data_IF_306271488913
#
_entry.id   IF_306271488913
#
_cell.length_a   1.000
_cell.length_b   1.000
_cell.length_c   1.000
_cell.angle_alpha   90.00
_cell.angle_beta   90.00
_cell.angle_gamma   90.00
#
_symmetry.space_group_name_H-M   'P 1'
#
loop_
_entity.id
_entity.type
_entity.pdbx_description
1 polymer ?
#
# COMPACT_ATOMS: atom_id res chain seq x y z
N UNK A 1 -5.84 -29.12 -4.84
CA UNK A 1 -6.00 -28.43 -6.26
C UNK A 1 -6.93 -27.11 -6.53
N UNK A 2 -8.67 -27.59 -5.89
CA UNK A 2 -9.25 -26.42 -5.85
C UNK A 2 -9.14 -25.06 -5.16
N UNK A 3 -8.24 -24.87 -3.76
CA UNK A 3 -7.58 -24.39 -3.09
C UNK A 3 -6.71 -23.12 -4.11
N UNK A 4 -6.05 -23.53 -4.33
CA UNK A 4 -5.05 -22.82 -5.12
C UNK A 4 -5.96 -22.41 -6.49
N UNK A 5 -6.52 -23.04 -6.82
CA UNK A 5 -7.24 -21.93 -8.13
C UNK A 5 -8.28 -20.89 -7.38
N UNK A 6 -8.94 -20.92 -6.37
CA UNK A 6 -9.46 -20.23 -5.87
C UNK A 6 -9.10 -19.07 -5.39
N UNK A 7 -7.50 -19.08 -4.19
CA UNK A 7 -6.48 -18.31 -4.15
C UNK A 7 -5.92 -17.42 -5.61
N UNK A 8 -5.60 -18.03 -6.50
CA UNK A 8 -5.44 -17.61 -7.71
C UNK A 8 -5.90 -16.69 -8.21
N UNK A 9 -7.54 -17.03 -8.55
CA UNK A 9 -8.67 -16.35 -8.94
C UNK A 9 -8.83 -15.10 -8.18
N UNK A 10 -8.88 -15.19 -6.73
CA UNK A 10 -9.17 -14.18 -5.56
C UNK A 10 -7.56 -13.01 -5.80
N UNK A 11 -6.66 -13.52 -5.68
CA UNK A 11 -5.35 -12.46 -6.37
C UNK A 11 -5.22 -12.37 -7.75
N UNK A 12 -6.43 -12.82 -8.59
CA UNK A 12 -6.07 -12.54 -9.95
C UNK A 12 -6.86 -11.26 -9.78
N UNK A 13 -8.68 -11.22 -9.49
CA UNK A 13 -9.61 -10.01 -9.20
C UNK A 13 -8.95 -9.18 -8.16
N UNK A 14 -8.11 -9.63 -7.29
CA UNK A 14 -7.41 -8.34 -6.57
C UNK A 14 -6.52 -7.39 -7.54
N UNK A 15 -5.83 -8.37 -8.32
CA UNK A 15 -4.92 -7.38 -8.90
C UNK A 15 -5.84 -6.60 -10.55
N UNK A 16 -6.62 -7.44 -10.57
CA UNK A 16 -7.36 -6.01 -11.83
C UNK A 16 -8.06 -5.07 -10.60
N UNK A 17 -8.68 -5.46 -9.54
CA UNK A 17 -9.24 -4.26 -8.81
C UNK A 17 -7.47 -2.92 -8.56
N UNK A 18 -6.51 -3.54 -8.22
CA UNK A 18 -5.52 -2.58 -8.34
C UNK A 18 -5.42 -1.96 -9.29
N UNK A 19 -4.81 -2.48 -10.54
CA UNK A 19 -4.24 -2.22 -11.79
C UNK A 19 -5.53 -1.07 -12.39
N UNK A 20 -6.67 -1.29 -12.00
CA UNK A 20 -7.69 0.28 -11.99
C UNK A 20 -7.75 1.02 -11.13
N UNK A 21 -7.33 0.76 -10.09
CA UNK A 21 -7.47 2.24 -8.95
C UNK A 21 -6.31 2.19 -8.46
N UNK A 22 -5.30 1.81 -9.09
CA UNK A 22 -3.74 2.16 -8.14
C UNK A 22 -3.61 1.63 -6.93
N UNK A 23 -5.00 1.55 -6.62
CA UNK A 23 -4.33 0.75 -4.93
C UNK A 23 -5.50 -0.35 -4.78
N UNK A 24 -5.47 -1.41 -3.89
CA UNK A 24 -6.40 -2.01 -3.63
C UNK A 24 -6.05 -3.12 -3.51
N UNK A 25 -4.84 -3.92 -3.89
CA UNK A 25 -4.24 -5.21 -3.91
C UNK A 25 -3.90 -5.81 -2.42
N UNK A 26 -3.89 -5.10 -1.07
CA UNK A 26 -3.38 -5.48 -0.33
C UNK A 26 -4.45 -5.13 0.34
N UNK A 27 -5.15 -4.23 0.74
CA UNK A 27 -6.29 -4.41 1.24
C UNK A 27 -7.24 -5.59 1.45
N UNK A 28 -7.59 -5.93 -0.29
CA UNK A 28 -8.42 -6.93 -0.80
C UNK A 28 -7.42 -8.08 -0.80
N UNK A 29 -6.51 -8.59 -0.69
CA UNK A 29 -5.85 -9.78 -0.42
C UNK A 29 -5.43 -10.19 1.02
N UNK A 30 -5.19 -8.86 1.87
CA UNK A 30 -5.62 -9.40 3.44
C UNK A 30 -6.60 -9.40 3.98
N UNK A 31 -7.41 -8.52 3.57
CA UNK A 31 -8.89 -9.08 3.73
C UNK A 31 -9.63 -10.17 3.48
N UNK A 32 -8.96 -11.41 2.68
CA UNK A 32 -9.73 -12.25 2.27
C UNK A 32 -8.96 -13.30 3.09
N UNK A 33 -7.38 -13.16 3.57
CA UNK A 33 -6.65 -14.05 4.37
C UNK A 33 -7.25 -14.15 5.46
N UNK A 34 -7.42 -12.80 5.77
CA UNK A 34 -7.86 -12.42 6.96
C UNK A 34 -9.43 -13.21 7.67
N UNK A 35 -10.30 -13.33 6.69
CA UNK A 35 -11.22 -13.78 6.82
C UNK A 35 -11.43 -15.16 6.63
N UNK A 36 -10.16 -15.88 5.96
CA UNK A 36 -10.22 -17.43 5.97
C UNK A 36 -9.19 -17.58 7.46
N UNK A 37 -9.27 -16.60 7.78
CA UNK A 37 -8.67 -17.07 9.64
C UNK A 37 -7.27 -17.20 9.50
N UNK A 38 -6.41 -16.58 8.45
CA UNK A 38 -4.97 -16.73 8.51
C UNK A 38 -4.71 -15.30 9.71
N UNK A 39 -3.28 -15.60 10.39
CA UNK A 39 -3.03 -14.86 11.47
C UNK A 39 -2.36 -13.70 10.84
N UNK A 40 -2.53 -12.26 11.25
CA UNK A 40 -2.20 -11.15 10.77
C UNK A 40 -1.13 -11.24 10.16
N UNK A 41 0.00 -11.21 10.81
CA UNK A 41 1.58 -11.19 10.65
C UNK A 41 1.74 -12.63 9.68
N UNK A 42 0.78 -13.31 9.38
CA UNK A 42 0.91 -14.27 8.06
C UNK A 42 0.23 -13.64 7.05
N UNK A 43 -0.92 -13.06 7.34
CA UNK A 43 -1.30 -12.39 6.20
C UNK A 43 -0.61 -11.12 5.40
N UNK A 44 0.13 -10.72 6.60
CA UNK A 44 0.54 -9.50 5.92
C UNK A 44 1.72 -9.73 5.05
N UNK A 45 2.36 -10.70 5.78
CA UNK A 45 3.71 -11.43 4.91
C UNK A 45 3.49 -11.80 3.72
N UNK A 46 2.25 -12.93 3.60
CA UNK A 46 1.66 -13.27 2.12
C UNK A 46 1.45 -12.66 1.68
N UNK A 47 0.68 -11.32 1.47
CA UNK A 47 0.20 -10.08 0.93
C UNK A 47 1.82 -9.32 0.10
N UNK A 48 2.47 -9.06 1.18
CA UNK A 48 3.70 -8.20 0.39
C UNK A 48 4.76 -9.26 -0.11
N UNK A 49 4.39 -10.64 -0.17
CA UNK A 49 5.47 -11.23 -0.91
C UNK A 49 4.63 -11.35 -2.10
N UNK A 50 3.61 -11.64 -1.88
CA UNK A 50 2.62 -11.53 -3.34
C UNK A 50 2.91 -10.48 -4.61
N UNK A 51 2.84 -9.27 -4.00
CA UNK A 51 3.23 -8.37 -4.25
C UNK A 51 4.57 -7.77 -5.14
N UNK A 52 5.36 -8.33 -4.80
CA UNK A 52 7.37 -8.37 -5.32
C UNK A 52 7.32 -8.21 -6.80
N UNK A 53 6.45 -9.27 -7.73
CA UNK A 53 6.30 -9.50 -8.69
C UNK A 53 6.34 -8.10 -9.39
N UNK A 54 4.64 -8.07 -9.18
CA UNK A 54 3.74 -6.98 -9.66
C UNK A 54 4.21 -5.71 -9.51
N UNK A 55 4.67 -5.39 -8.00
CA UNK A 55 5.40 -4.09 -8.14
C UNK A 55 6.74 -3.90 -8.64
N UNK A 56 7.78 -5.08 -8.26
CA UNK A 56 8.56 -4.36 -9.68
C UNK A 56 8.64 -4.36 -10.99
N UNK A 57 7.49 -5.37 -11.40
CA UNK A 57 7.03 -4.71 -12.94
C UNK A 57 6.48 -3.31 -13.30
N UNK A 58 5.51 -2.99 -12.24
CA UNK A 58 4.65 -1.80 -12.08
C UNK A 58 5.77 -0.56 -11.84
N UNK A 59 6.92 -0.88 -11.22
CA UNK A 59 7.65 0.16 -10.62
C UNK A 59 8.50 0.56 -12.02
N UNK A 60 9.27 -0.56 -12.51
CA UNK A 60 9.81 -0.83 -13.92
C UNK A 60 9.10 0.17 -15.01
N UNK A 61 8.11 -0.44 -15.51
CA UNK A 61 7.17 0.27 -16.33
C UNK A 61 6.96 1.25 -15.82
N UNK A 62 6.24 2.16 -14.77
CA UNK A 62 6.82 4.01 -14.71
C UNK A 62 8.05 4.20 -15.06
N UNK A 63 8.71 3.82 -14.52
CA UNK A 63 10.08 4.11 -14.41
C UNK A 63 10.35 4.25 -15.96
N UNK A 64 10.44 3.39 -16.86
CA UNK A 64 10.55 3.65 -18.38
C UNK A 64 9.82 4.42 -18.94
N UNK A 65 8.57 4.53 -18.47
CA UNK A 65 7.84 5.49 -19.44
C UNK A 65 8.24 7.21 -18.47
N UNK A 66 8.74 7.44 -17.66
CA UNK A 66 9.06 8.81 -17.19
C UNK A 66 8.31 9.25 -16.05
N UNK A 67 7.26 8.57 -15.65
CA UNK A 67 6.42 8.76 -14.55
C UNK A 67 6.83 8.63 -12.81
N UNK A 68 8.40 8.52 -13.00
CA UNK A 68 8.70 8.14 -11.36
C UNK A 68 9.82 9.82 -11.18
N UNK A 69 9.38 10.52 -10.10
CA UNK A 69 10.41 11.38 -10.07
C UNK A 69 11.19 10.59 -8.78
N UNK A 70 12.10 10.77 -9.08
CA UNK A 70 13.62 10.33 -8.41
C UNK A 70 13.80 11.31 -7.16
N UNK A 71 13.49 12.03 -6.93
CA UNK A 71 13.37 12.65 -5.76
C UNK A 71 11.93 12.72 -4.45
N UNK A 72 10.74 12.75 -4.92
CA UNK A 72 9.80 11.88 -4.60
C UNK A 72 10.16 10.53 -4.30
N UNK A 73 10.18 9.72 -5.01
CA UNK A 73 10.74 8.00 -4.99
C UNK A 73 11.41 7.35 -3.62
N UNK A 74 12.64 8.28 -3.36
CA UNK A 74 13.61 8.11 -2.39
C UNK A 74 13.38 8.92 -1.54
N UNK A 75 12.45 10.04 -1.37
CA UNK A 75 12.00 10.21 0.26
C UNK A 75 10.89 9.67 0.73
N UNK A 76 10.20 8.56 0.17
CA UNK A 76 9.41 8.01 0.73
C UNK A 76 9.58 6.90 0.26
N UNK A 77 10.55 6.20 0.18
CA UNK A 77 11.05 4.77 -0.38
C UNK A 77 11.85 4.74 0.69
N UNK A 78 12.85 5.40 1.29
CA UNK A 78 13.26 4.78 2.53
C UNK A 78 12.62 4.82 4.00
N UNK A 79 11.93 6.06 3.76
CA UNK A 79 11.64 6.04 5.34
C UNK A 79 10.50 4.96 5.09
N UNK A 80 9.73 4.45 4.12
CA UNK A 80 8.51 3.75 3.70
C UNK A 80 9.23 2.00 4.27
N UNK A 81 10.22 2.00 3.70
CA UNK A 81 10.81 0.76 3.71
C UNK A 81 11.60 0.17 5.36
N UNK A 82 11.89 1.45 6.01
CA UNK A 82 12.25 1.78 7.76
C UNK A 82 10.82 1.43 7.93
N UNK A 83 10.05 2.38 8.25
CA UNK A 83 8.28 1.90 8.93
C UNK A 83 8.18 0.83 8.61
N UNK A 84 7.95 0.17 7.47
CA UNK A 84 7.83 -1.42 6.58
C UNK A 84 7.98 -2.50 7.44
N UNK A 85 9.77 -1.83 7.70
CA UNK A 85 10.54 -3.48 8.80
C UNK A 85 10.18 -3.17 9.96
N UNK A 86 9.65 -1.88 10.81
CA UNK A 86 9.29 -1.71 12.12
C UNK A 86 8.01 -2.19 12.40
N UNK A 87 7.30 -1.84 10.98
CA UNK A 87 5.99 -3.05 11.23
C UNK A 87 5.53 -4.22 11.14
N UNK A 88 6.38 -4.80 10.16
CA UNK A 88 6.40 -6.16 10.59
C UNK A 88 7.35 -6.39 11.76
N UNK A 89 8.26 -5.94 12.47
CA UNK A 89 8.42 -6.57 13.83
C UNK A 89 7.56 -6.41 14.84
N UNK A 90 6.67 -5.25 14.92
CA UNK A 90 5.95 -5.07 15.67
C UNK A 90 4.93 -6.18 15.35
N UNK A 91 4.53 -6.07 14.32
CA UNK A 91 3.16 -6.68 14.54
C UNK A 91 3.03 -8.08 14.95
N UNK A 92 4.17 -9.42 14.64
CA UNK A 92 3.87 -10.90 15.65
C UNK A 92 4.18 -10.31 16.98
N UNK A 93 4.90 -9.12 17.29
CA UNK A 93 4.96 -8.74 18.87
C UNK A 93 3.68 -8.20 19.93
N UNK A 94 2.54 -8.56 19.26
CA UNK A 94 1.09 -7.95 19.70
C UNK A 94 0.70 -9.25 19.85
N UNK A 95 -0.47 -8.77 20.91
CA UNK A 95 -1.18 -10.23 20.82
C UNK A 95 -2.35 -10.31 19.90
N UNK A 96 -2.55 -11.56 19.61
CA UNK A 96 -3.43 -12.21 18.29
C UNK A 96 -4.87 -11.59 18.76
N UNK A 97 -4.95 -11.27 19.44
CA UNK A 97 -6.68 -10.56 19.37
C UNK A 97 -6.03 -8.83 18.93
N UNK A 98 -5.66 -8.19 19.20
CA UNK A 98 -5.40 -6.68 19.35
C UNK A 98 -4.39 -6.91 17.77
N UNK A 99 -3.95 -7.62 17.59
CA UNK A 99 -3.34 -7.87 16.03
C UNK A 99 -4.58 -7.85 14.71
N UNK A 100 -5.58 -9.27 15.04
CA UNK A 100 -6.98 -9.05 13.98
C UNK A 100 -7.99 -7.66 14.02
N UNK A 101 -7.98 -7.10 15.18
CA UNK A 101 -8.87 -6.37 15.61
C UNK A 101 -8.24 -5.03 15.14
N UNK A 102 -7.19 -5.07 15.22
CA UNK A 102 -6.04 -3.63 14.58
C UNK A 102 -6.12 -3.51 13.16
N UNK A 103 -5.85 -5.13 12.65
CA UNK A 103 -5.56 -5.43 10.67
C UNK A 103 -7.36 -5.07 10.30
N UNK A 104 -8.31 -5.45 11.06
CA UNK A 104 -9.61 -5.30 10.91
C UNK A 104 -9.94 -4.05 10.47
N UNK A 105 -9.61 -2.85 11.85
CA UNK A 105 -10.45 -1.67 11.56
C UNK A 105 -9.27 -1.27 10.93
N UNK A 106 -8.34 -1.47 10.44
CA UNK A 106 -7.43 -0.52 9.41
C UNK A 106 -7.84 -1.30 7.58
N UNK A 107 -8.13 -2.54 7.33
CA UNK A 107 -8.91 -2.79 5.98
C UNK A 107 -10.52 -2.36 6.01
N UNK A 108 -11.71 -2.39 7.24
CA UNK A 108 -12.29 -1.85 6.97
C UNK A 108 -12.23 -0.08 6.91
N UNK A 109 -11.24 0.93 7.40
CA UNK A 109 -11.13 2.03 6.84
C UNK A 109 -10.24 2.05 5.59
N UNK A 110 -9.81 1.51 5.17
CA UNK A 110 -9.40 2.02 3.46
C UNK A 110 -10.51 1.40 2.61
N UNK A 111 -10.94 0.34 3.18
CA UNK A 111 -12.36 -0.45 2.14
C UNK A 111 -13.09 0.38 2.59
N UNK A 112 -13.60 1.46 3.04
CA UNK A 112 -14.73 2.44 3.65
C UNK A 112 -14.00 3.52 2.76
N UNK A 113 -13.09 3.90 2.36
CA UNK A 113 -11.67 5.50 1.83
C UNK A 113 -11.82 4.83 0.32
N UNK A 114 -12.01 3.33 -0.09
CA UNK A 114 -11.96 3.32 -1.59
C UNK A 114 -13.14 3.03 -2.20
N UNK A 115 -14.43 3.07 -1.25
CA UNK A 115 -15.48 2.60 -1.75
C UNK A 115 -16.68 4.28 -1.57
N UNK A 116 -16.07 4.85 -0.62
CA UNK A 116 -16.77 6.50 -0.74
C UNK A 116 -15.93 6.98 -2.21
N UNK A 117 -14.30 6.91 -2.22
CA UNK A 117 -13.25 7.73 -3.25
C UNK A 117 -14.31 7.17 -4.59
N UNK A 118 -14.01 6.00 -5.08
CA UNK A 118 -13.94 5.40 -6.13
C UNK A 118 -16.00 4.82 -6.43
N UNK A 119 -16.51 3.98 -5.35
CA UNK A 119 -17.88 3.97 -5.31
C UNK A 119 -19.27 5.07 -5.57
N UNK A 120 -18.80 6.42 -4.85
CA UNK A 120 -19.35 7.47 -4.71
C UNK A 120 -18.85 8.56 -5.21
N UNK A 121 -17.97 8.42 -6.25
CA UNK A 121 -17.19 9.58 -6.74
C UNK A 121 -16.57 10.77 -5.60
N UNK A 122 -16.88 10.24 -4.50
CA UNK A 122 -16.16 11.54 -3.46
C UNK A 122 -15.06 11.86 -4.13
N UNK A 123 -14.80 13.39 -3.59
CA UNK A 123 -13.30 14.05 -4.36
C UNK A 123 -12.74 14.35 -2.83
N UNK A 124 -12.14 13.16 -2.10
CA UNK A 124 -11.43 13.12 -0.77
C UNK A 124 -10.01 13.70 -1.03
N UNK A 125 -9.05 14.84 -2.06
CA UNK A 125 -8.56 15.14 -2.28
C UNK A 125 -9.04 16.58 -1.98
N UNK A 126 -8.18 17.61 -1.61
CA UNK A 126 -7.76 19.31 -1.17
C UNK A 126 -6.98 19.48 -2.08
N UNK A 127 -7.42 20.80 -2.92
CA UNK A 127 -6.63 21.39 -3.78
C UNK A 127 -5.00 21.23 -3.37
N UNK A 128 -3.96 20.92 -4.02
CA UNK A 128 -2.53 21.49 -3.55
C UNK A 128 -2.08 22.30 -3.37
N UNK A 129 -1.97 22.40 -2.13
CA UNK A 129 -1.25 24.52 -1.38
C UNK A 129 0.23 24.00 -1.62
N UNK A 130 0.33 25.10 -2.87
CA UNK A 130 1.68 25.03 -2.95
C UNK A 130 2.87 25.53 -1.49
N UNK A 131 4.16 24.84 -1.61
CA UNK A 131 5.00 25.40 -0.94
C UNK A 131 6.11 25.01 0.28
N UNK A 132 5.53 23.46 0.57
CA UNK A 132 5.86 23.12 1.96
C UNK A 132 6.42 21.25 1.28
N UNK A 133 6.36 20.66 0.50
CA UNK A 133 6.61 19.57 0.09
C UNK A 133 7.37 18.81 0.32
N UNK A 134 8.77 19.16 0.70
CA UNK A 134 9.66 18.19 0.22
C UNK A 134 10.09 17.26 2.04
N UNK A 135 9.41 18.37 3.51
CA UNK A 135 9.61 18.14 4.68
C UNK A 135 8.24 17.20 5.21
N UNK A 136 7.24 17.12 4.25
CA UNK A 136 6.11 16.04 4.41
C UNK A 136 6.19 14.70 4.03
N UNK A 137 7.36 14.11 2.92
CA UNK A 137 7.51 13.45 1.73
C UNK A 137 7.64 12.19 2.96
N UNK A 138 9.13 12.41 3.96
CA UNK A 138 9.55 11.17 4.51
C UNK A 138 8.65 10.50 5.92
N UNK A 139 8.07 11.89 6.35
CA UNK A 139 6.87 11.14 7.78
C UNK A 139 5.75 10.55 6.80
N UNK A 140 5.10 10.78 5.83
CA UNK A 140 3.98 10.19 5.03
C UNK A 140 4.91 8.67 4.74
N UNK A 141 6.28 8.45 4.33
CA UNK A 141 6.84 7.16 3.76
C UNK A 141 6.42 6.50 4.94
N UNK A 142 7.43 6.80 6.00
CA UNK A 142 7.69 6.29 7.45
C UNK A 142 5.94 5.71 7.98
N UNK A 143 5.37 6.07 7.96
CA UNK A 143 3.74 6.11 8.31
C UNK A 143 3.17 5.19 7.39
N UNK A 144 3.06 5.51 6.23
CA UNK A 144 2.58 4.56 5.24
C UNK A 144 3.38 3.31 5.00
N UNK A 145 4.22 3.13 5.30
CA UNK A 145 5.00 1.78 5.56
C UNK A 145 4.97 0.97 6.85
N UNK A 146 4.79 1.59 7.96
CA UNK A 146 3.80 1.25 8.96
C UNK A 146 2.74 1.10 8.96
N UNK A 147 2.13 1.39 8.57
CA UNK A 147 0.59 1.32 8.12
C UNK A 147 0.38 -0.03 7.50
N UNK A 148 1.20 -0.30 6.23
CA UNK A 148 1.54 -0.90 5.05
C UNK A 148 1.70 -2.33 5.79
N UNK A 149 2.80 -2.67 6.30
CA UNK A 149 2.91 -4.04 7.42
C UNK A 149 1.71 -4.39 8.27
N UNK A 150 0.98 -3.48 9.08
CA UNK A 150 0.60 -3.88 10.20
C UNK A 150 -1.13 -3.64 9.74
N UNK A 151 -1.57 -3.60 8.67
CA UNK A 151 -2.39 -3.79 8.12
C UNK A 151 -2.70 -4.42 6.54
N UNK A 152 -1.44 -4.66 6.28
CA UNK A 152 -1.56 -6.08 4.89
C UNK A 152 -1.58 -5.33 4.18
N UNK A 153 -1.75 -3.91 3.52
CA UNK A 153 -1.97 -3.01 2.18
C UNK A 153 -2.44 -1.58 2.42
N UNK A 154 -1.80 -1.01 2.91
CA UNK A 154 -2.14 0.51 3.63
C UNK A 154 -1.24 1.62 2.83
N UNK A 155 -0.75 0.77 1.57
CA UNK A 155 0.50 1.80 0.89
C UNK A 155 0.23 2.74 0.23
N UNK A 156 -0.50 2.35 -0.92
CA UNK A 156 -1.60 3.03 -1.86
C UNK A 156 -2.85 3.93 -1.54
N UNK A 157 -3.66 3.50 -0.22
CA UNK A 157 -4.43 4.15 0.41
C UNK A 157 -4.14 5.32 1.15
N UNK A 158 -3.21 5.06 1.81
CA UNK A 158 -2.23 6.24 2.57
C UNK A 158 -1.19 7.03 1.76
N UNK A 159 -0.65 6.56 0.82
CA UNK A 159 0.68 7.18 0.83
C UNK A 159 0.34 8.10 -0.49
N UNK A 160 -0.42 7.53 -1.56
CA UNK A 160 -1.04 8.20 -3.05
C UNK A 160 -1.83 9.30 -2.44
N UNK A 161 -2.90 9.54 -1.97
CA UNK A 161 -3.62 10.92 -1.58
C UNK A 161 -3.01 11.38 -0.97
N UNK A 162 -2.44 10.94 0.10
CA UNK A 162 -1.11 11.73 1.03
C UNK A 162 -0.17 12.87 0.15
N UNK A 163 0.50 11.96 -0.93
CA UNK A 163 0.93 12.89 -1.86
C UNK A 163 0.23 14.04 -2.96
N UNK A 164 -0.61 13.17 -3.30
CA UNK A 164 -1.46 14.32 -4.02
C UNK A 164 -2.00 15.74 -3.62
N UNK A 165 -2.37 15.05 -1.81
CA UNK A 165 -2.77 16.83 -0.95
C UNK A 165 -0.99 17.92 -1.15
N UNK A 166 -0.04 17.11 -0.75
CA UNK A 166 1.21 17.79 -0.07
C UNK A 166 1.75 18.07 -1.24
N UNK A 167 2.00 17.92 -2.87
CA UNK A 167 2.90 18.08 -3.50
C UNK A 167 1.96 18.53 -4.99
N UNK A 168 2.62 19.45 -5.78
CA UNK A 168 2.23 19.83 -7.05
C UNK A 168 2.16 19.13 -8.05
N UNK A 169 3.09 17.85 -7.94
CA UNK A 169 3.18 17.06 -9.08
C UNK A 169 2.15 16.21 -9.88
N UNK A 170 2.21 16.50 -11.00
CA UNK A 170 1.20 15.76 -11.73
C UNK A 170 0.76 14.52 -11.38
N UNK A 171 -0.74 14.05 -11.53
CA UNK A 171 -1.21 12.57 -10.85
C UNK A 171 -0.41 11.28 -11.07
N UNK A 172 -0.20 11.16 -12.71
CA UNK A 172 0.98 10.47 -12.99
C UNK A 172 2.30 10.40 -12.42
N UNK A 173 2.81 11.66 -12.05
CA UNK A 173 4.06 11.05 -11.03
C UNK A 173 4.06 10.72 -10.12
N UNK A 174 2.99 11.07 -9.26
CA UNK A 174 2.70 10.51 -7.80
C UNK A 174 2.45 9.18 -8.15
N UNK A 175 1.40 8.84 -8.58
CA UNK A 175 1.30 7.50 -9.08
C UNK A 175 2.52 6.43 -9.53
N UNK A 176 3.19 6.74 -10.48
CA UNK A 176 4.31 6.18 -10.63
C UNK A 176 5.46 6.37 -9.46
N UNK A 177 5.97 7.19 -9.04
CA UNK A 177 6.64 7.47 -7.76
C UNK A 177 6.17 6.54 -6.80
N UNK A 178 5.15 6.01 -6.38
CA UNK A 178 4.58 5.74 -5.23
C UNK A 178 4.44 3.77 -5.57
N UNK A 179 4.12 3.85 -7.30
CA UNK A 179 4.40 2.11 -7.37
C UNK A 179 5.54 1.69 -7.24
N UNK A 180 6.64 2.89 -7.68
CA UNK A 180 8.12 1.86 -7.99
C UNK A 180 9.01 1.96 -6.48
N UNK A 181 8.18 2.99 -5.50
CA UNK A 181 8.61 2.94 -3.86
C UNK A 181 7.94 1.76 -3.33
N UNK A 182 6.67 1.32 -3.46
CA UNK A 182 6.29 0.28 -3.05
C UNK A 182 7.23 -0.97 -2.95
N UNK A 183 7.56 -1.37 -4.18
CA UNK A 183 8.89 -2.60 -4.13
C UNK A 183 9.29 -2.79 -3.46
N UNK A 184 10.22 -1.64 -2.95
CA UNK A 184 11.09 -0.99 -1.87
C UNK A 184 10.57 -1.36 -0.34
N UNK A 185 9.58 -0.96 -0.43
CA UNK A 185 8.32 -1.38 0.96
C UNK A 185 7.93 -2.92 1.43
N UNK A 186 7.75 -3.16 0.08
CA UNK A 186 7.19 -4.83 0.22
C UNK A 186 8.33 -6.16 0.26
N UNK A 187 9.64 -5.45 -0.30
CA UNK A 187 10.71 -6.33 -0.30
C UNK A 187 11.62 -6.25 0.97
N UNK A 188 11.40 -5.19 1.95
CA UNK A 188 11.71 -4.67 3.61
C UNK A 188 10.86 -5.41 4.38
N UNK A 189 9.10 -5.49 4.09
CA UNK A 189 8.33 -6.32 5.06
C UNK A 189 8.58 -7.73 4.85
N UNK A 190 9.15 -8.39 3.72
CA UNK A 190 9.24 -9.61 3.34
C UNK A 190 10.26 -10.10 4.11
N UNK A 191 11.15 -9.34 4.62
CA UNK A 191 12.85 -9.99 4.84
C UNK A 191 12.78 -9.83 6.19
#
# INVERSE_FOLDING_TARGET
MWLVAAFALAGGLAQLVDGTLGMGFGVTSATVLLALGVAPATASAATHAAKLPTTLISGLSHWRVGNVDRAVFWRIAIPGAVGGFLGAVVLPSISLEAAKGGMAGLLLFFGAVILARFGFGMRIIPTPKSGHTARWLSPIGLLGGFVDATGGGGWGPVVTPSLMTVTSHEPRKVVGSVNAAEFVVALSVSA
#
